data_IF_062089929654
#
_entry.id   IF_062089929654
#
_cell.length_a   1.000
_cell.length_b   1.000
_cell.length_c   1.000
_cell.angle_alpha   90.00
_cell.angle_beta   90.00
_cell.angle_gamma   90.00
#
_symmetry.space_group_name_H-M   'P 1'
#
loop_
_entity.id
_entity.type
_entity.pdbx_description
1 polymer ?
#
# COMPACT_ATOMS: atom_id res chain seq x y z
N UNK A 1 6.36 -31.76 -1.74
CA UNK A 1 5.96 -30.62 -0.99
C UNK A 1 7.14 -30.81 -0.22
N UNK A 2 8.29 -29.59 -0.78
CA UNK A 2 9.32 -29.10 0.22
C UNK A 2 9.09 -29.08 2.11
N UNK A 3 9.38 -29.99 2.56
CA UNK A 3 9.20 -29.23 4.12
C UNK A 3 9.69 -27.80 4.87
N UNK A 4 8.89 -27.71 5.19
CA UNK A 4 9.17 -26.02 6.51
C UNK A 4 10.58 -26.19 6.51
N UNK A 5 11.17 -27.36 7.08
CA UNK A 5 12.73 -27.10 7.22
C UNK A 5 13.40 -26.78 6.03
N UNK A 6 13.41 -27.40 4.92
CA UNK A 6 13.89 -27.20 3.28
C UNK A 6 13.86 -26.45 2.85
N UNK A 7 12.54 -25.74 3.20
CA UNK A 7 12.17 -24.23 2.82
C UNK A 7 13.47 -23.08 3.47
N UNK A 8 13.28 -23.11 4.69
CA UNK A 8 13.78 -22.35 5.68
C UNK A 8 15.26 -22.50 5.26
N UNK A 9 15.95 -23.49 5.06
CA UNK A 9 17.58 -23.44 5.24
C UNK A 9 17.70 -22.94 3.53
N UNK A 10 17.05 -23.15 2.32
CA UNK A 10 17.27 -22.65 1.21
C UNK A 10 17.07 -21.09 1.21
N UNK A 11 16.17 -20.85 2.15
CA UNK A 11 16.17 -19.19 2.39
C UNK A 11 17.56 -18.56 3.21
N UNK A 12 17.99 -19.00 4.15
CA UNK A 12 19.11 -18.76 4.81
C UNK A 12 20.14 -19.07 3.68
N UNK A 13 20.67 -19.82 3.49
CA UNK A 13 21.65 -20.46 1.99
C UNK A 13 21.37 -18.92 1.70
N UNK A 14 20.72 -18.71 0.39
CA UNK A 14 20.36 -17.76 -0.34
C UNK A 14 20.84 -16.26 0.29
N UNK A 15 20.21 -15.85 1.14
CA UNK A 15 20.63 -14.77 2.33
C UNK A 15 21.86 -14.10 2.54
N UNK A 16 22.45 -15.96 2.78
CA UNK A 16 24.04 -15.56 3.18
C UNK A 16 24.84 -15.06 1.70
N UNK A 17 24.23 -14.99 0.92
CA UNK A 17 25.15 -14.58 -0.30
C UNK A 17 24.46 -13.35 -1.07
N UNK A 18 23.48 -12.93 -0.63
CA UNK A 18 22.88 -12.09 -1.62
C UNK A 18 23.29 -10.53 -0.99
N UNK A 19 23.38 -9.99 -2.22
CA UNK A 19 23.77 -8.63 -2.43
C UNK A 19 23.17 -8.05 -1.73
N UNK A 20 23.57 -6.07 -1.60
CA UNK A 20 23.30 -5.49 -0.66
C UNK A 20 21.41 -4.99 -1.40
N UNK A 21 21.00 -5.06 -2.28
CA UNK A 21 20.25 -4.50 -3.52
C UNK A 21 18.51 -5.86 -2.84
N UNK A 22 19.36 -7.12 -2.95
CA UNK A 22 18.62 -8.20 -2.80
C UNK A 22 18.15 -8.55 -1.22
N UNK A 23 19.13 -7.87 -0.29
CA UNK A 23 18.99 -7.79 1.09
C UNK A 23 17.81 -6.60 1.20
N UNK A 24 18.00 -5.37 0.75
CA UNK A 24 16.99 -4.43 0.69
C UNK A 24 15.59 -4.89 0.16
N UNK A 25 15.22 -5.62 -0.35
CA UNK A 25 14.43 -5.92 -1.03
C UNK A 25 13.56 -7.12 -0.10
N UNK A 26 14.31 -7.57 0.74
CA UNK A 26 13.88 -8.73 1.50
C UNK A 26 13.98 -7.62 3.48
N UNK A 27 13.98 -6.82 3.22
CA UNK A 27 14.09 -5.53 4.14
C UNK A 27 12.89 -5.28 4.22
N UNK A 28 12.58 -4.80 2.86
CA UNK A 28 11.02 -4.16 2.22
C UNK A 28 9.94 -4.89 2.77
N UNK A 29 10.15 -6.22 2.46
CA UNK A 29 9.32 -7.43 2.53
C UNK A 29 8.65 -7.85 3.69
N UNK A 30 9.74 -7.98 4.49
CA UNK A 30 9.49 -8.41 5.65
C UNK A 30 9.32 -7.32 6.61
N UNK A 31 9.67 -5.82 6.69
CA UNK A 31 8.65 -4.38 7.25
C UNK A 31 7.38 -4.27 6.94
N UNK A 32 6.70 -4.54 5.35
CA UNK A 32 5.40 -4.97 5.19
C UNK A 32 5.00 -5.68 5.82
N UNK A 33 5.23 -7.12 6.07
CA UNK A 33 4.79 -8.24 6.16
C UNK A 33 4.69 -8.06 7.77
N UNK A 34 5.62 -7.38 8.88
CA UNK A 34 5.35 -7.01 10.15
C UNK A 34 5.33 -5.50 10.70
N UNK A 35 4.59 -4.75 9.58
CA UNK A 35 3.94 -4.05 9.97
C UNK A 35 2.21 -3.81 10.75
N UNK A 36 1.74 -3.35 11.40
CA UNK A 36 0.42 -3.96 12.13
C UNK A 36 -0.68 -3.07 11.18
N UNK A 37 -0.21 -1.97 10.16
CA UNK A 37 -0.84 -1.31 9.04
C UNK A 37 -0.91 -2.35 7.87
N UNK A 38 -2.07 -3.69 8.06
CA UNK A 38 -2.00 -4.15 6.91
C UNK A 38 -3.33 -4.06 6.23
N UNK A 39 -3.15 -3.23 5.50
CA UNK A 39 -4.49 -2.79 4.61
C UNK A 39 -4.94 -1.63 5.03
N UNK A 40 -6.52 -1.05 4.42
CA UNK A 40 -7.49 -0.42 4.47
C UNK A 40 -8.34 -0.88 5.61
N UNK A 41 -8.45 -0.40 6.75
CA UNK A 41 -9.36 -0.49 7.92
C UNK A 41 -11.09 -0.08 7.34
N UNK A 42 -11.43 -0.89 8.02
CA UNK A 42 -13.00 -1.00 7.76
C UNK A 42 -13.72 0.28 7.13
N UNK A 43 -13.39 1.27 8.11
CA UNK A 43 -13.53 2.23 7.84
C UNK A 43 -13.11 2.97 6.36
N UNK A 44 -11.98 3.17 6.30
CA UNK A 44 -11.12 3.52 5.11
C UNK A 44 -12.00 2.81 3.81
N UNK A 45 -12.03 1.33 3.94
CA UNK A 45 -12.87 0.50 3.02
C UNK A 45 -14.48 0.65 2.79
N UNK A 46 -15.10 1.29 3.76
CA UNK A 46 -16.39 1.68 3.76
C UNK A 46 -16.42 3.41 2.88
N UNK A 47 -15.50 4.18 2.97
CA UNK A 47 -15.54 5.15 2.60
C UNK A 47 -15.28 5.41 1.11
N UNK A 48 -14.81 4.34 0.52
CA UNK A 48 -13.94 3.94 -0.83
C UNK A 48 -15.40 3.21 -1.35
N UNK A 49 -15.90 2.55 -0.73
CA UNK A 49 -16.88 1.94 -1.03
C UNK A 49 -18.00 2.71 -1.75
N UNK A 50 -18.33 3.72 -0.76
CA UNK A 50 -19.32 4.88 -1.33
C UNK A 50 -18.69 5.66 -2.11
N UNK A 51 -17.80 6.24 -2.17
CA UNK A 51 -17.38 7.10 -3.15
C UNK A 51 -17.16 6.38 -4.36
N UNK A 52 -17.16 5.18 -4.82
CA UNK A 52 -16.79 4.59 -5.91
C UNK A 52 -18.25 3.95 -6.35
N UNK A 53 -19.43 3.90 -5.51
CA UNK A 53 -20.60 3.82 -5.68
C UNK A 53 -21.35 4.97 -6.28
N UNK A 54 -20.88 6.31 -5.61
CA UNK A 54 -21.02 7.80 -5.97
C UNK A 54 -20.68 8.50 -7.21
N UNK A 55 -19.81 7.33 -7.83
CA UNK A 55 -19.14 7.83 -9.04
C UNK A 55 -19.70 6.59 -10.20
N UNK A 56 -19.88 5.50 -9.81
CA UNK A 56 -20.72 4.96 -10.76
C UNK A 56 -22.25 5.24 -11.23
N UNK A 57 -22.99 5.82 -10.21
CA UNK A 57 -24.20 6.48 -10.30
C UNK A 57 -23.91 8.08 -11.02
N UNK A 58 -23.10 8.81 -10.63
CA UNK A 58 -22.83 9.90 -11.13
C UNK A 58 -21.22 11.02 -11.62
N UNK A 59 -20.40 10.22 -12.49
CA UNK A 59 -19.78 10.05 -12.80
C UNK A 59 -18.76 11.89 -12.87
N UNK A 60 -19.89 12.59 -12.86
CA UNK A 60 -19.89 14.16 -13.14
C UNK A 60 -19.86 14.82 -11.71
N UNK A 61 -19.88 14.18 -10.97
CA UNK A 61 -20.09 14.38 -9.78
C UNK A 61 -19.30 14.72 -9.10
N UNK A 62 -17.67 14.38 -9.04
CA UNK A 62 -16.17 15.19 -8.87
C UNK A 62 -15.85 16.31 -9.66
N UNK A 63 -14.87 16.92 -8.78
CA UNK A 63 -14.58 18.18 -9.54
C UNK A 63 -12.94 17.99 -9.81
N UNK A 64 -12.57 18.81 -11.10
CA UNK A 64 -10.63 18.44 -11.26
C UNK A 64 -9.94 18.88 -9.81
N UNK A 65 -9.30 18.31 -10.53
CA UNK A 65 -8.14 18.22 -9.44
C UNK A 65 -7.46 19.57 -8.87
N UNK A 66 -7.38 20.65 -10.20
CA UNK A 66 -6.85 21.94 -10.10
C UNK A 66 -7.84 22.66 -9.60
N UNK A 67 -9.22 23.07 -9.67
CA UNK A 67 -9.94 23.21 -8.48
C UNK A 67 -9.75 22.81 -7.04
N UNK A 68 -9.90 21.59 -6.79
CA UNK A 68 -10.07 21.22 -5.55
C UNK A 68 -8.59 21.77 -4.65
N UNK A 69 -7.55 21.46 -5.50
CA UNK A 69 -5.87 22.35 -5.03
C UNK A 69 -6.24 23.98 -5.00
N UNK A 70 -6.60 24.18 -5.74
CA UNK A 70 -6.53 26.15 -5.63
C UNK A 70 -7.91 26.50 -4.91
N UNK A 71 -8.92 25.69 -4.11
CA UNK A 71 -9.45 25.77 -3.34
C UNK A 71 -8.99 25.67 -1.53
N UNK A 72 -7.94 24.59 -1.25
CA UNK A 72 -7.78 24.33 -0.76
C UNK A 72 -6.03 25.40 -0.16
N UNK A 73 -5.45 25.52 -1.37
CA UNK A 73 -4.53 26.79 -1.25
C UNK A 73 -5.33 28.22 -0.75
N UNK A 74 -6.45 28.21 -0.88
CA UNK A 74 -6.88 29.50 -0.84
C UNK A 74 -7.76 29.53 0.46
N UNK A 75 -7.98 28.87 1.19
CA UNK A 75 -8.68 28.62 2.18
C UNK A 75 -7.42 27.82 3.52
N UNK A 76 -6.24 27.48 3.24
CA UNK A 76 -5.06 27.16 4.09
C UNK A 76 -3.99 27.54 3.95
N UNK A 77 -4.09 28.13 2.57
CA UNK A 77 -2.84 29.17 2.26
C UNK A 77 -1.44 28.28 1.93
N UNK A 78 -1.54 27.23 1.45
CA UNK A 78 -0.72 26.17 1.07
C UNK A 78 0.02 26.51 -0.21
#
# INVERSE_FOLDING_TARGET
MDSSIQLRKKIHDFIDQADDKMLQIFNAIISNENSDEKGLTKEHREILDKRLEEHQYNPESGKPWTEVVNELKKEYGL
#
